data_IF_248266569686
#
_entry.id   IF_248266569686
#
_cell.length_a   1.000
_cell.length_b   1.000
_cell.length_c   1.000
_cell.angle_alpha   90.00
_cell.angle_beta   90.00
_cell.angle_gamma   90.00
#
_symmetry.space_group_name_H-M   'P 1'
#
loop_
_entity.id
_entity.type
_entity.pdbx_description
1 polymer ?
#
# COMPACT_ATOMS: atom_id res chain seq x y z
N UNK A 1 7.74 -6.60 20.33
CA UNK A 1 7.27 -7.24 18.93
C UNK A 1 8.63 -8.38 18.20
N UNK A 2 9.69 -8.61 18.36
CA UNK A 2 11.30 -9.57 17.89
C UNK A 2 10.87 -10.93 18.65
N UNK A 3 10.22 -10.73 20.58
CA UNK A 3 10.07 -11.94 21.07
C UNK A 3 8.90 -12.18 20.64
N UNK A 4 7.60 -11.46 20.63
CA UNK A 4 6.37 -12.17 20.20
C UNK A 4 6.43 -12.69 18.42
N UNK A 5 7.43 -12.39 17.68
CA UNK A 5 7.41 -12.95 16.51
C UNK A 5 8.01 -14.56 16.77
N UNK A 6 8.86 -14.31 18.14
CA UNK A 6 9.46 -15.71 17.82
C UNK A 6 8.62 -16.41 18.70
N UNK A 7 8.01 -16.23 19.72
CA UNK A 7 6.85 -16.67 19.96
C UNK A 7 5.36 -17.71 19.35
N UNK A 8 5.49 -16.50 18.26
CA UNK A 8 4.11 -16.68 16.91
C UNK A 8 5.22 -17.95 16.23
N UNK A 9 6.30 -17.83 15.66
CA UNK A 9 6.85 -18.89 14.98
C UNK A 9 7.32 -20.25 15.60
N UNK A 10 7.47 -20.04 17.31
CA UNK A 10 7.52 -21.66 18.07
C UNK A 10 6.24 -22.26 18.00
N UNK A 11 5.19 -21.32 18.11
CA UNK A 11 3.58 -22.14 18.03
C UNK A 11 3.93 -22.67 16.89
N UNK A 12 4.01 -22.10 15.81
CA UNK A 12 2.95 -22.64 14.49
C UNK A 12 3.85 -24.02 14.22
N UNK A 13 5.96 -24.11 14.82
CA UNK A 13 6.27 -25.32 14.41
C UNK A 13 5.56 -26.32 15.33
N UNK A 14 5.64 -26.07 16.58
CA UNK A 14 4.73 -26.90 17.72
C UNK A 14 3.28 -27.35 17.08
N UNK A 15 2.80 -26.74 16.65
CA UNK A 15 1.58 -27.30 15.63
C UNK A 15 1.59 -27.72 14.37
N UNK A 16 3.08 -27.88 13.79
CA UNK A 16 3.23 -28.57 12.39
C UNK A 16 2.30 -27.25 11.03
N UNK A 17 2.01 -26.46 11.67
CA UNK A 17 1.74 -25.51 10.69
C UNK A 17 2.50 -24.19 10.07
N UNK A 18 3.85 -24.09 10.27
CA UNK A 18 4.76 -23.29 9.77
C UNK A 18 5.02 -23.50 8.69
N UNK A 19 4.64 -24.98 7.87
CA UNK A 19 4.85 -25.08 6.22
C UNK A 19 3.57 -24.57 5.70
N UNK A 20 2.58 -24.17 5.99
CA UNK A 20 1.42 -23.96 5.59
C UNK A 20 1.25 -22.05 5.55
N UNK A 21 2.40 -21.18 6.29
CA UNK A 21 2.05 -20.02 6.88
C UNK A 21 3.71 -20.25 5.91
N UNK A 22 4.43 -20.57 5.59
CA UNK A 22 5.29 -20.13 4.46
C UNK A 22 4.91 -20.17 3.22
N UNK A 23 3.43 -21.09 2.65
CA UNK A 23 2.94 -21.58 1.55
C UNK A 23 2.27 -20.14 0.85
N UNK A 24 1.14 -19.81 2.61
CA UNK A 24 0.66 -18.59 1.86
C UNK A 24 1.56 -17.39 2.11
N UNK A 25 2.71 -16.92 2.19
CA UNK A 25 3.27 -15.95 2.08
C UNK A 25 3.91 -15.56 0.45
N UNK A 26 3.94 -17.30 -0.38
CA UNK A 26 4.62 -17.22 -1.49
C UNK A 26 3.83 -16.44 -2.59
N UNK A 27 4.55 -15.64 -3.02
CA UNK A 27 3.95 -14.54 -4.32
C UNK A 27 2.98 -14.79 -5.16
N UNK A 28 2.23 -14.62 -6.05
CA UNK A 28 0.98 -15.36 -6.92
C UNK A 28 1.23 -13.65 -7.69
N UNK A 29 2.32 -14.11 -8.65
CA UNK A 29 2.83 -12.74 -9.59
C UNK A 29 1.22 -12.42 -10.45
N UNK A 30 0.65 -13.18 -11.14
CA UNK A 30 -0.58 -13.40 -11.89
C UNK A 30 -1.82 -12.53 -11.14
N UNK A 31 -1.66 -12.98 -9.65
CA UNK A 31 -2.95 -12.40 -9.08
C UNK A 31 -2.84 -10.71 -8.87
N UNK A 32 -1.83 -10.20 -8.81
CA UNK A 32 -1.17 -9.04 -8.57
C UNK A 32 -1.33 -8.20 -9.82
N UNK A 33 -1.00 -8.69 -10.99
CA UNK A 33 -1.14 -8.41 -11.76
C UNK A 33 -2.42 -8.15 -13.05
N UNK A 34 -3.52 -8.85 -12.56
CA UNK A 34 -4.74 -9.22 -12.73
C UNK A 34 -5.30 -7.90 -12.05
N UNK A 35 -5.32 -7.86 -10.42
CA UNK A 35 -6.01 -6.47 -9.57
C UNK A 35 -5.37 -5.23 -10.53
N UNK A 36 -3.81 -5.24 -10.62
CA UNK A 36 -3.89 -4.00 -11.19
C UNK A 36 -4.33 -3.46 -12.38
N UNK A 37 -4.39 -4.52 -13.56
CA UNK A 37 -4.85 -4.56 -14.51
C UNK A 37 -6.42 -4.21 -14.12
N UNK A 38 -6.61 -4.81 -13.44
CA UNK A 38 -8.55 -4.46 -13.05
C UNK A 38 -8.47 -2.92 -12.46
N UNK A 39 -7.64 -2.63 -11.61
CA UNK A 39 -7.67 -1.09 -11.09
C UNK A 39 -7.24 0.09 -12.25
N UNK A 40 -6.49 -0.38 -13.12
CA UNK A 40 -5.95 0.71 -14.21
C UNK A 40 -7.39 0.52 -15.45
N UNK A 41 -8.38 -0.59 -15.62
CA UNK A 41 -9.30 -0.92 -15.86
C UNK A 41 -10.46 0.64 -15.70
N UNK A 42 -10.55 0.60 -14.65
CA UNK A 42 -11.77 0.77 -14.08
C UNK A 42 -11.25 2.18 -13.33
N UNK A 43 -10.01 2.87 -13.75
CA UNK A 43 -9.11 4.11 -13.87
C UNK A 43 -10.11 4.74 -15.53
N UNK A 44 -9.32 3.96 -16.32
CA UNK A 44 -9.79 4.32 -17.89
C UNK A 44 -11.25 4.67 -18.03
N UNK A 45 -12.05 3.72 -17.88
CA UNK A 45 -13.23 3.58 -17.81
C UNK A 45 -13.96 5.04 -17.16
N UNK A 46 -13.89 4.95 -16.18
CA UNK A 46 -14.17 6.48 -15.26
C UNK A 46 -13.96 7.75 -15.49
N UNK A 47 -12.37 7.81 -16.42
CA UNK A 47 -12.03 8.86 -16.95
C UNK A 47 -12.63 9.43 -18.19
N UNK A 48 -13.12 7.84 -18.99
CA UNK A 48 -13.83 7.92 -20.47
C UNK A 48 -15.19 8.47 -20.38
N UNK A 49 -15.60 7.91 -19.12
CA UNK A 49 -17.16 8.38 -18.59
C UNK A 49 -17.11 9.93 -18.37
N UNK A 50 -16.00 10.61 -17.54
CA UNK A 50 -15.89 11.82 -18.16
C UNK A 50 -15.87 12.59 -19.37
N UNK A 51 -15.35 11.97 -19.93
CA UNK A 51 -14.70 12.66 -21.76
C UNK A 51 -16.50 12.50 -22.35
N UNK A 52 -17.19 11.54 -22.01
CA UNK A 52 -18.71 11.15 -22.41
C UNK A 52 -20.06 12.11 -22.14
N UNK A 53 -19.84 11.94 -20.82
CA UNK A 53 -20.95 12.23 -20.31
C UNK A 53 -20.81 13.96 -19.31
N UNK A 54 -19.32 14.56 -19.29
CA UNK A 54 -19.12 15.73 -18.49
C UNK A 54 -19.13 15.42 -17.50
N UNK A 55 -19.42 17.43 -16.58
CA UNK A 55 -19.08 17.32 -15.24
C UNK A 55 -19.85 16.54 -14.16
N UNK A 56 -21.53 15.88 -15.04
CA UNK A 56 -22.00 15.03 -14.54
C UNK A 56 -21.56 13.69 -13.96
N UNK A 57 -20.66 13.46 -14.73
CA UNK A 57 -19.93 11.92 -14.32
C UNK A 57 -18.79 12.50 -13.38
N UNK A 58 -18.25 13.41 -13.28
CA UNK A 58 -17.16 13.82 -12.58
C UNK A 58 -17.35 13.58 -11.24
N UNK A 59 -17.99 13.51 -10.14
CA UNK A 59 -18.17 13.44 -8.83
C UNK A 59 -17.73 12.23 -8.82
N UNK A 60 -18.32 11.09 -9.51
CA UNK A 60 -18.65 9.07 -9.79
C UNK A 60 -17.09 9.26 -10.02
N UNK A 61 -16.61 9.59 -11.12
CA UNK A 61 -15.12 9.24 -11.40
C UNK A 61 -14.39 9.48 -10.62
N UNK A 62 -14.38 10.61 -9.65
CA UNK A 62 -13.40 11.12 -8.80
C UNK A 62 -13.11 10.02 -7.66
N UNK A 63 -14.57 9.48 -7.40
CA UNK A 63 -15.07 8.49 -6.47
C UNK A 63 -13.88 7.27 -6.53
N UNK A 64 -14.50 7.16 -7.88
CA UNK A 64 -13.78 5.76 -8.36
C UNK A 64 -11.84 5.95 -8.42
N UNK A 65 -12.06 6.91 -9.25
CA UNK A 65 -10.39 6.49 -9.43
C UNK A 65 -9.51 6.96 -7.87
N UNK A 66 -9.94 7.99 -7.04
CA UNK A 66 -9.18 7.41 -5.44
C UNK A 66 -9.61 6.12 -5.35
N UNK A 67 -10.58 5.97 -5.21
CA UNK A 67 -10.60 4.09 -4.65
C UNK A 67 -9.41 3.25 -5.51
N UNK A 68 -9.58 3.72 -6.41
CA UNK A 68 -8.49 2.70 -7.40
C UNK A 68 -6.70 3.49 -7.56
N UNK A 69 -6.52 4.35 -6.65
CA UNK A 69 -5.46 5.04 -6.52
C UNK A 69 -4.94 4.28 -5.39
N UNK A 70 -5.91 4.45 -4.13
CA UNK A 70 -5.69 3.86 -3.00
C UNK A 70 -5.44 2.65 -2.93
N UNK A 71 -6.23 1.40 -3.98
CA UNK A 71 -5.96 -0.09 -4.22
C UNK A 71 -4.53 -0.45 -4.51
N UNK A 72 -3.88 0.59 -5.66
CA UNK A 72 -2.64 0.36 -5.58
C UNK A 72 -1.64 0.67 -5.28
N UNK A 73 -1.86 1.94 -4.20
CA UNK A 73 -1.10 1.60 -3.25
C UNK A 73 -1.19 0.46 -2.23
N UNK A 74 -2.04 -0.22 -1.85
CA UNK A 74 -1.73 -1.50 -1.10
C UNK A 74 -1.36 -2.33 -1.89
N UNK A 75 -1.16 -2.60 -3.29
CA UNK A 75 0.01 -3.08 -4.30
C UNK A 75 1.19 -2.91 -3.93
N UNK A 76 1.55 -1.10 -3.88
CA UNK A 76 2.76 -1.07 -3.31
C UNK A 76 3.80 -1.57 -2.64
N UNK A 77 2.80 -1.06 -1.24
CA UNK A 77 2.94 -1.53 0.24
C UNK A 77 3.32 -3.43 -0.06
N UNK A 78 2.49 -4.03 -0.61
CA UNK A 78 2.80 -5.41 -0.95
C UNK A 78 3.96 -5.39 -0.98
N UNK A 79 4.52 -5.03 -2.79
CA UNK A 79 5.37 -4.68 -3.30
C UNK A 79 6.89 -4.39 -2.14
N UNK A 80 6.87 -3.55 -1.28
CA UNK A 80 7.76 -3.19 -0.44
C UNK A 80 7.95 -4.35 0.24
N UNK A 81 7.11 -5.63 0.72
CA UNK A 81 7.91 -6.75 1.70
C UNK A 81 7.60 -7.89 0.55
N UNK A 82 8.15 -7.56 -0.74
CA UNK A 82 8.39 -8.76 -1.91
C UNK A 82 7.56 -9.32 -1.99
N UNK A 83 5.91 -8.92 -2.18
CA UNK A 83 4.90 -9.57 -1.86
C UNK A 83 4.87 -9.43 -3.46
N UNK A 84 4.94 -9.14 -4.57
CA UNK A 84 5.04 -9.37 -6.39
C UNK A 84 5.99 -10.61 -7.12
N UNK A 85 7.19 -10.53 -6.39
CA UNK A 85 7.45 -11.79 -6.89
C UNK A 85 8.78 -11.98 -5.73
N UNK A 86 9.02 -13.37 -6.29
CA UNK A 86 10.40 -14.15 -5.38
C UNK A 86 11.61 -13.39 -4.99
N UNK A 87 11.86 -12.62 -6.11
CA UNK A 87 12.92 -11.85 -6.49
C UNK A 87 12.75 -10.19 -5.84
N UNK A 88 13.31 -9.72 -5.48
CA UNK A 88 13.34 -8.25 -4.74
C UNK A 88 13.70 -7.37 -6.28
N UNK A 89 14.15 -7.38 -7.07
CA UNK A 89 15.06 -6.67 -7.97
C UNK A 89 13.43 -7.09 -9.11
N UNK A 90 12.65 -7.93 -9.23
CA UNK A 90 11.48 -8.48 -9.89
C UNK A 90 10.43 -7.56 -9.66
N UNK A 91 10.55 -7.78 -7.89
CA UNK A 91 9.34 -7.20 -7.33
C UNK A 91 9.48 -5.58 -7.81
N UNK A 92 10.43 -5.13 -7.66
CA UNK A 92 11.02 -3.32 -7.90
C UNK A 92 10.47 -3.12 -9.10
N UNK A 93 10.96 -3.53 -10.21
CA UNK A 93 10.71 -3.65 -11.07
C UNK A 93 9.37 -3.36 -12.07
N UNK A 94 8.91 -4.59 -11.62
CA UNK A 94 7.14 -4.16 -11.40
C UNK A 94 6.36 -3.51 -10.79
N UNK A 95 6.89 -3.52 -10.11
CA UNK A 95 6.31 -2.12 -9.18
C UNK A 95 6.37 -0.84 -9.59
N UNK A 96 7.50 -0.55 -10.00
CA UNK A 96 7.97 1.08 -10.98
C UNK A 96 6.75 1.09 -12.49
N UNK A 97 7.50 -0.26 -13.06
CA UNK A 97 6.20 0.21 -14.50
C UNK A 97 4.59 0.23 -13.77
N UNK A 98 4.71 -0.91 -13.14
CA UNK A 98 2.73 -1.04 -12.80
C UNK A 98 2.08 0.31 -12.23
N UNK A 99 2.89 1.06 -11.27
CA UNK A 99 2.07 1.89 -10.53
C UNK A 99 3.20 3.12 -9.61
N UNK A 100 4.30 2.70 -9.61
CA UNK A 100 5.39 4.09 -9.15
C UNK A 100 5.17 5.01 -10.17
N UNK A 101 6.20 4.59 -11.68
CA UNK A 101 6.05 5.37 -12.90
C UNK A 101 4.78 6.18 -13.22
N UNK A 102 3.73 5.27 -13.24
CA UNK A 102 2.23 6.38 -13.55
C UNK A 102 1.85 7.27 -12.48
N UNK A 103 1.81 6.79 -10.92
CA UNK A 103 1.36 8.19 -9.69
C UNK A 103 2.45 8.54 -9.58
N UNK A 104 3.59 8.97 -10.52
CA UNK A 104 4.85 9.80 -9.77
C UNK A 104 5.26 9.19 -8.56
N UNK A 105 5.37 8.13 -8.08
CA UNK A 105 6.15 7.54 -6.87
C UNK A 105 7.63 7.08 -7.21
N UNK A 106 8.29 7.27 -5.85
CA UNK A 106 9.49 6.37 -6.08
C UNK A 106 9.37 4.99 -5.23
N UNK A 107 9.46 4.02 -5.88
CA UNK A 107 10.08 2.80 -4.99
C UNK A 107 10.88 2.67 -4.00
N UNK A 108 12.04 3.34 -4.39
CA UNK A 108 12.98 3.51 -3.34
C UNK A 108 12.78 4.43 -2.35
N UNK A 109 12.32 5.59 -2.71
CA UNK A 109 11.55 6.68 -1.35
C UNK A 109 10.82 5.79 -0.37
N UNK A 110 9.54 5.05 -1.08
CA UNK A 110 8.51 4.64 -0.42
C UNK A 110 8.76 3.43 -0.11
N UNK A 111 9.98 3.12 -0.08
CA UNK A 111 10.45 1.36 0.95
C UNK A 111 10.95 2.12 1.82
N UNK A 112 11.83 2.96 1.61
CA UNK A 112 13.22 3.56 2.89
C UNK A 112 12.02 4.37 4.04
N UNK A 113 11.21 4.97 3.67
CA UNK A 113 10.20 5.62 4.65
C UNK A 113 9.52 4.53 5.18
N UNK A 114 8.64 3.87 4.57
CA UNK A 114 7.79 2.80 4.76
C UNK A 114 8.98 1.26 5.74
N UNK A 115 10.20 0.87 5.43
CA UNK A 115 11.02 0.18 6.61
C UNK A 115 11.12 1.33 7.51
N UNK A 116 11.64 2.48 7.52
CA UNK A 116 11.59 3.30 9.06
C UNK A 116 10.54 3.65 9.73
N UNK A 117 9.20 3.33 9.27
CA UNK A 117 7.97 3.12 9.75
C UNK A 117 7.68 1.99 10.38
N UNK A 118 7.94 0.96 9.80
CA UNK A 118 8.07 -0.58 10.45
C UNK A 118 9.50 -0.72 11.66
N UNK A 119 10.40 0.30 11.66
CA UNK A 119 11.56 -0.07 12.40
C UNK A 119 11.40 0.81 13.96
N UNK A 120 10.32 1.79 13.85
CA UNK A 120 10.22 3.07 14.58
C UNK A 120 8.26 3.17 15.30
N UNK A 121 7.59 1.92 14.25
CA UNK A 121 6.53 2.01 14.54
C UNK A 121 5.93 2.52 15.98
N UNK A 122 4.85 3.82 15.86
CA UNK A 122 4.58 3.98 17.47
C UNK A 122 5.16 4.81 18.25
N UNK A 123 6.43 5.61 17.61
CA UNK A 123 7.59 6.33 18.10
C UNK A 123 7.75 7.36 17.47
N UNK A 124 6.50 8.52 17.93
CA UNK A 124 6.26 9.89 17.77
C UNK A 124 7.16 10.74 17.34
N UNK A 125 8.38 10.57 17.77
CA UNK A 125 9.62 11.49 17.23
C UNK A 125 10.49 10.77 15.61
N UNK A 126 10.20 9.56 15.49
CA UNK A 126 11.05 8.84 14.45
C UNK A 126 9.65 7.89 13.38
N UNK A 127 9.02 7.78 14.31
CA UNK A 127 7.82 7.22 12.51
C UNK A 127 7.35 8.08 12.12
N UNK A 128 7.84 8.60 10.71
CA UNK A 128 7.04 9.24 9.33
C UNK A 128 5.47 9.41 9.52
N UNK A 129 5.07 8.23 10.03
CA UNK A 129 3.48 8.10 9.56
C UNK A 129 2.67 8.36 11.15
N UNK A 130 3.17 8.52 11.67
CA UNK A 130 2.74 9.06 13.47
C UNK A 130 1.98 9.42 13.38
N UNK A 131 0.18 9.35 13.28
CA UNK A 131 -0.44 10.75 13.36
C UNK A 131 -1.23 10.98 14.62
N UNK A 132 -0.18 11.66 15.63
CA UNK A 132 -0.67 11.68 16.51
C UNK A 132 -0.42 13.57 17.05
N UNK A 133 -0.70 13.98 18.06
CA UNK A 133 -0.41 15.42 18.50
C UNK A 133 0.43 15.39 19.41
N UNK A 134 1.24 16.70 19.54
CA UNK A 134 2.35 16.60 20.22
C UNK A 134 2.11 16.40 21.65
N UNK A 135 1.27 15.79 21.74
CA UNK A 135 0.48 15.35 23.39
C UNK A 135 0.64 13.98 23.42
N UNK A 136 0.62 13.19 22.38
CA UNK A 136 0.78 11.36 21.83
C UNK A 136 -0.89 11.38 21.89
N UNK A 137 -1.71 12.31 21.66
CA UNK A 137 -2.99 11.77 21.86
C UNK A 137 -3.30 11.87 20.22
N UNK A 138 -4.46 10.52 19.90
CA UNK A 138 -4.61 10.68 18.22
C UNK A 138 -5.65 11.98 18.04
N UNK A 139 -4.79 12.38 16.60
CA UNK A 139 -5.76 13.58 16.22
C UNK A 139 -7.04 12.62 15.89
N UNK A 140 -7.95 13.71 15.46
CA UNK A 140 -9.31 13.28 15.26
C UNK A 140 -9.03 13.34 13.81
N UNK A 141 -9.97 12.25 13.07
CA UNK A 141 -9.94 12.06 11.68
C UNK A 141 -9.76 13.03 10.54
N UNK A 142 -10.50 14.06 10.86
CA UNK A 142 -10.80 15.02 10.12
C UNK A 142 -10.04 15.96 10.13
N UNK A 143 -9.20 16.41 11.07
CA UNK A 143 -7.70 16.99 10.99
C UNK A 143 -6.34 16.32 10.14
N UNK A 144 -6.70 15.34 10.17
CA UNK A 144 -5.75 14.80 9.72
C UNK A 144 -6.14 14.17 8.14
N UNK A 145 -6.99 14.00 7.70
CA UNK A 145 -7.20 14.28 6.14
C UNK A 145 -7.50 15.87 5.78
N UNK A 146 -7.79 17.06 6.43
CA UNK A 146 -7.60 18.07 6.04
C UNK A 146 -6.29 18.27 5.62
N UNK A 147 -5.07 17.99 7.07
CA UNK A 147 -3.76 18.08 6.69
C UNK A 147 -3.51 17.68 5.14
N UNK A 148 -3.65 16.30 5.23
CA UNK A 148 -2.83 15.20 3.60
C UNK A 148 -3.52 16.23 2.41
N UNK A 149 -4.83 16.64 2.71
CA UNK A 149 -5.45 17.30 1.69
C UNK A 149 -4.43 18.84 1.04
N UNK A 150 -4.50 19.46 2.03
CA UNK A 150 -4.31 21.15 2.40
C UNK A 150 -2.38 20.93 2.20
N UNK A 151 -1.78 19.78 2.40
CA UNK A 151 -0.26 19.67 2.37
C UNK A 151 0.38 19.25 1.11
N UNK A 152 -0.06 19.67 0.15
CA UNK A 152 -0.39 19.46 -1.92
C UNK A 152 0.36 20.86 -1.89
#
# INVERSE_FOLDING_TARGET
MLAEIAEMWKFARDNDISGELVALHRPRVYRALLAVAGDWLLIALATSATLVFGWVATPVALLVIGNRQRALGNILHDASHRGLAASRSRSVALANVLFCWPLWVSMAIYRDDHTHHHRFLGDPARDPDFIHDETGLSRGWLPVWLDQILSL
#
